data_IF_995868458241
#
_entry.id   IF_995868458241
#
_cell.length_a   1.000
_cell.length_b   1.000
_cell.length_c   1.000
_cell.angle_alpha   90.00
_cell.angle_beta   90.00
_cell.angle_gamma   90.00
#
_symmetry.space_group_name_H-M   'P 1'
#
loop_
_entity.id
_entity.type
_entity.pdbx_description
1 polymer ?
#
# COMPACT_ATOMS: atom_id res chain seq x y z
N UNK A 1 -5.45 -17.18 -20.80
CA UNK A 1 -5.90 -15.49 -20.87
C UNK A 1 -5.29 -15.03 -19.69
N UNK A 2 -4.70 -13.93 -21.12
CA UNK A 2 -4.15 -13.22 -19.99
C UNK A 2 -4.57 -11.77 -19.84
N UNK A 3 -4.37 -11.64 -18.74
CA UNK A 3 -4.86 -10.11 -18.12
C UNK A 3 -4.70 -9.52 -18.51
N UNK A 4 -5.79 -7.91 -18.69
CA UNK A 4 -5.43 -6.61 -19.65
C UNK A 4 -6.09 -5.88 -18.76
N UNK A 5 -5.68 -4.78 -18.29
CA UNK A 5 -6.73 -3.62 -17.24
C UNK A 5 -7.25 -2.68 -18.02
N UNK A 6 -6.47 -2.41 -19.68
CA UNK A 6 -7.50 -1.56 -20.49
C UNK A 6 -8.62 -2.02 -21.02
N UNK A 7 -8.94 -3.21 -20.83
CA UNK A 7 -10.51 -3.91 -21.50
C UNK A 7 -11.33 -3.49 -20.10
N UNK A 8 -11.15 -2.65 -19.19
CA UNK A 8 -11.74 -2.32 -17.81
C UNK A 8 -12.06 -0.81 -17.92
N UNK A 9 -11.44 0.00 -18.83
CA UNK A 9 -11.49 1.37 -19.15
C UNK A 9 -13.18 1.96 -19.54
N UNK A 10 -13.66 1.25 -20.53
CA UNK A 10 -14.17 1.84 -21.08
C UNK A 10 -15.90 1.63 -20.04
N UNK A 11 -15.96 0.78 -19.05
CA UNK A 11 -16.79 -0.06 -18.14
C UNK A 11 -16.26 1.38 -17.11
N UNK A 12 -15.26 1.69 -16.63
CA UNK A 12 -14.82 2.47 -15.79
C UNK A 12 -15.11 3.87 -15.46
N UNK A 13 -14.82 4.62 -17.19
CA UNK A 13 -15.60 5.55 -17.69
C UNK A 13 -16.99 6.29 -17.65
N UNK A 14 -17.72 4.81 -18.01
CA UNK A 14 -19.06 4.69 -17.96
C UNK A 14 -19.58 4.96 -16.65
N UNK A 15 -19.36 3.91 -16.01
CA UNK A 15 -19.78 4.34 -14.38
C UNK A 15 -19.38 5.40 -13.64
N UNK A 16 -17.91 5.95 -13.84
CA UNK A 16 -17.66 6.97 -13.42
C UNK A 16 -18.62 8.56 -13.85
N UNK A 17 -19.12 8.57 -14.81
CA UNK A 17 -19.47 9.51 -15.70
C UNK A 17 -21.08 9.37 -15.52
N UNK A 18 -21.30 8.22 -14.86
CA UNK A 18 -23.38 8.23 -14.14
C UNK A 18 -23.38 8.69 -12.78
N UNK A 19 -22.00 9.29 -12.12
CA UNK A 19 -22.09 10.39 -11.59
C UNK A 19 -22.10 11.90 -11.37
N UNK A 20 -21.51 12.00 -12.83
CA UNK A 20 -21.46 13.31 -13.35
C UNK A 20 -20.00 13.76 -13.23
N UNK A 21 -18.93 12.39 -13.00
CA UNK A 21 -17.86 12.82 -12.79
C UNK A 21 -16.69 12.81 -14.44
N UNK A 22 -16.31 13.77 -15.09
CA UNK A 22 -15.41 13.25 -16.21
C UNK A 22 -13.63 13.21 -15.69
N UNK A 23 -13.70 12.27 -16.13
CA UNK A 23 -12.00 11.75 -16.13
C UNK A 23 -11.23 11.57 -17.60
N UNK A 24 -10.34 11.21 -17.23
CA UNK A 24 -9.29 10.62 -18.46
C UNK A 24 -8.82 9.24 -17.90
N UNK A 25 -8.83 8.35 -18.87
CA UNK A 25 -8.17 7.47 -18.17
C UNK A 25 -7.06 6.88 -19.35
N UNK A 26 -5.77 6.75 -18.49
CA UNK A 26 -4.53 6.44 -18.79
C UNK A 26 -4.25 5.36 -18.25
N UNK A 27 -3.97 4.52 -19.22
CA UNK A 27 -2.48 3.69 -19.02
C UNK A 27 -1.20 3.84 -18.81
N UNK A 28 -0.55 3.46 -17.76
CA UNK A 28 0.52 3.63 -17.11
C UNK A 28 1.45 2.65 -17.84
N UNK A 29 2.40 2.40 -19.29
CA UNK A 29 3.02 1.88 -19.75
C UNK A 29 4.66 2.13 -18.87
N UNK A 30 4.96 0.49 -18.61
CA UNK A 30 6.03 0.69 -17.97
C UNK A 30 7.16 0.64 -18.87
N UNK A 31 8.80 1.00 -18.11
CA UNK A 31 9.87 1.15 -18.62
C UNK A 31 10.10 -0.43 -18.46
N UNK A 32 10.03 -1.47 -17.68
CA UNK A 32 10.52 -2.64 -17.37
C UNK A 32 9.06 -3.39 -17.23
N UNK A 33 9.54 -4.83 -17.88
CA UNK A 33 8.74 -5.94 -17.28
C UNK A 33 8.54 -5.85 -15.94
N UNK A 34 6.97 -6.18 -15.93
CA UNK A 34 6.40 -5.76 -14.37
C UNK A 34 4.65 -6.42 -14.49
N UNK A 35 4.81 -7.78 -13.63
CA UNK A 35 3.41 -8.21 -13.47
C UNK A 35 2.75 -7.80 -12.66
N UNK A 36 3.02 -6.37 -12.36
CA UNK A 36 1.84 -5.14 -11.92
C UNK A 36 1.03 -4.08 -13.17
N UNK A 37 0.24 -4.05 -13.67
CA UNK A 37 -0.50 -3.46 -14.55
C UNK A 37 -0.92 -2.13 -13.93
N UNK A 38 -0.56 -0.72 -14.74
CA UNK A 38 -1.27 0.50 -13.75
C UNK A 38 -1.89 1.04 -15.04
N UNK A 39 -2.51 2.48 -14.42
CA UNK A 39 -3.45 3.16 -14.76
C UNK A 39 -3.76 4.66 -14.02
N UNK A 40 -3.69 5.90 -14.55
CA UNK A 40 -4.06 6.70 -14.13
C UNK A 40 -5.38 7.46 -14.67
N UNK A 41 -6.48 7.72 -13.82
CA UNK A 41 -7.48 8.25 -13.65
C UNK A 41 -7.37 9.78 -12.75
N UNK A 42 -7.73 10.44 -14.27
CA UNK A 42 -7.39 12.04 -14.09
C UNK A 42 -8.75 12.86 -14.40
N UNK A 43 -8.73 13.68 -13.27
CA UNK A 43 -10.11 14.62 -13.73
C UNK A 43 -9.57 15.92 -12.97
N UNK A 44 -10.36 17.01 -13.48
CA UNK A 44 -10.23 18.38 -13.09
C UNK A 44 -10.64 18.26 -11.56
N UNK A 45 -9.68 19.26 -10.76
CA UNK A 45 -9.89 19.20 -9.47
C UNK A 45 -10.93 20.05 -8.69
N UNK A 46 -10.81 21.30 -9.61
CA UNK A 46 -12.18 22.40 -9.48
C UNK A 46 -13.23 22.34 -9.81
N UNK A 47 -13.59 21.47 -11.06
CA UNK A 47 -14.73 21.00 -11.27
C UNK A 47 -15.24 19.73 -10.63
N UNK A 48 -14.59 18.94 -10.25
CA UNK A 48 -15.03 18.03 -9.21
C UNK A 48 -15.77 18.54 -8.05
N UNK A 49 -14.61 19.61 -7.27
CA UNK A 49 -14.93 20.30 -5.71
C UNK A 49 -16.38 21.38 -6.33
N UNK A 50 -16.94 21.49 -7.58
CA UNK A 50 -17.69 22.29 -7.80
C UNK A 50 -18.87 21.35 -7.60
N UNK A 51 -18.70 20.16 -8.20
CA UNK A 51 -20.31 19.29 -8.41
C UNK A 51 -20.86 18.43 -7.18
N UNK A 52 -19.56 18.72 -5.96
CA UNK A 52 -20.04 18.12 -4.66
C UNK A 52 -19.96 19.03 -3.60
N UNK A 53 -19.72 20.06 -3.91
CA UNK A 53 -19.81 21.38 -2.59
C UNK A 53 -20.45 22.66 -3.33
N UNK A 54 -21.39 22.80 -4.45
CA UNK A 54 -21.81 23.71 -5.33
C UNK A 54 -20.93 25.33 -4.80
N UNK A 55 -21.90 26.03 -4.33
CA UNK A 55 -21.10 27.54 -4.53
C UNK A 55 -20.41 27.92 -3.26
N UNK A 56 -19.92 26.88 -2.16
CA UNK A 56 -19.23 27.28 -1.24
C UNK A 56 -17.82 27.56 -1.07
N UNK A 57 -17.48 28.50 -0.12
CA UNK A 57 -16.09 28.79 -0.65
C UNK A 57 -14.65 28.18 -0.51
N UNK A 58 -14.72 27.68 -1.84
CA UNK A 58 -13.43 26.89 -2.11
C UNK A 58 -12.10 27.23 -2.32
N UNK A 59 -11.11 26.45 -1.44
CA UNK A 59 -9.57 27.08 -1.57
C UNK A 59 -9.70 27.49 -3.00
N UNK A 60 -8.23 28.31 -3.00
CA UNK A 60 -7.77 28.75 -4.36
C UNK A 60 -6.87 27.85 -5.23
N UNK A 61 -7.77 26.67 -5.56
CA UNK A 61 -7.03 26.03 -7.29
C UNK A 61 -7.07 26.32 -7.85
N UNK A 62 -5.97 26.12 -8.90
CA UNK A 62 -5.63 26.42 -9.93
C UNK A 62 -6.36 25.80 -11.22
N UNK A 63 -6.86 26.61 -12.17
CA UNK A 63 -7.68 25.91 -12.80
C UNK A 63 -7.63 24.86 -13.89
N UNK A 64 -6.01 24.14 -14.13
CA UNK A 64 -5.90 23.20 -14.71
C UNK A 64 -5.23 22.31 -13.74
N UNK A 65 -5.55 22.07 -12.65
CA UNK A 65 -5.04 21.47 -11.15
C UNK A 65 -5.90 19.75 -11.62
N UNK A 66 -5.05 19.13 -11.37
CA UNK A 66 -5.76 17.31 -11.67
C UNK A 66 -5.95 16.44 -10.70
N UNK A 67 -7.14 16.22 -9.95
CA UNK A 67 -6.79 15.18 -9.08
C UNK A 67 -6.38 13.76 -9.94
N UNK A 68 -5.44 13.18 -9.61
CA UNK A 68 -5.13 11.90 -10.14
C UNK A 68 -5.26 10.53 -9.15
N UNK A 69 -5.91 9.44 -9.65
CA UNK A 69 -5.93 8.00 -9.01
C UNK A 69 -5.09 7.22 -9.88
N UNK A 70 -4.04 6.72 -8.85
CA UNK A 70 -3.59 5.32 -9.47
C UNK A 70 -4.19 4.38 -9.12
N UNK A 71 -4.40 3.82 -10.06
CA UNK A 71 -4.77 1.96 -9.98
C UNK A 71 -3.93 1.32 -10.24
N UNK A 72 -3.31 -0.08 -9.53
CA UNK A 72 -2.60 -0.43 -10.11
C UNK A 72 -3.21 -2.47 -9.91
N UNK A 73 -3.06 -3.39 -10.61
CA UNK A 73 -3.15 -4.74 -10.62
C UNK A 73 -1.88 -5.19 -10.56
N UNK A 74 -1.83 -6.03 -9.72
CA UNK A 74 -0.96 -7.25 -9.57
C UNK A 74 -1.46 -9.07 -10.58
N UNK A 75 -0.77 -8.88 -11.60
CA UNK A 75 -1.40 -10.14 -12.65
C UNK A 75 -0.80 -11.42 -11.97
N UNK A 76 0.37 -11.31 -11.04
CA UNK A 76 1.06 -12.70 -10.52
C UNK A 76 0.82 -12.26 -9.20
N UNK A 77 -0.18 -12.40 -8.61
CA UNK A 77 -0.06 -12.28 -6.99
C UNK A 77 0.66 -13.15 -6.14
N UNK A 78 0.95 -12.88 -5.10
CA UNK A 78 1.70 -14.22 -4.19
C UNK A 78 0.83 -15.35 -3.52
N UNK A 79 1.45 -16.68 -3.43
CA UNK A 79 -0.17 -17.41 -3.31
C UNK A 79 -0.33 -17.39 -1.26
N UNK A 80 -1.40 -17.96 -0.62
CA UNK A 80 -1.78 -18.07 0.65
C UNK A 80 -2.04 -17.01 1.22
N UNK A 81 -2.94 -15.23 0.60
CA UNK A 81 -3.38 -14.62 1.24
C UNK A 81 -4.97 -15.19 1.45
N UNK A 82 -5.12 -14.76 2.92
CA UNK A 82 -6.38 -14.80 3.11
C UNK A 82 -7.46 -13.91 2.82
N UNK A 83 -8.84 -13.99 3.12
CA UNK A 83 -9.27 -12.78 2.70
C UNK A 83 -10.81 -12.63 3.76
N UNK A 84 -11.48 -11.30 3.20
CA UNK A 84 -12.85 -10.83 3.92
C UNK A 84 -13.40 -10.49 3.30
N UNK A 85 -14.59 -10.64 3.57
CA UNK A 85 -15.49 -9.97 2.34
C UNK A 85 -16.46 -8.79 3.30
N UNK A 86 -16.17 -7.30 2.40
CA UNK A 86 -16.69 -6.29 3.38
C UNK A 86 -18.00 -6.16 2.19
N UNK A 87 -19.23 -5.59 2.85
CA UNK A 87 -20.14 -4.97 2.18
C UNK A 87 -20.22 -3.53 2.40
N UNK A 88 -20.24 -2.46 1.36
CA UNK A 88 -20.52 -1.02 1.38
C UNK A 88 -21.72 -0.60 0.79
N UNK A 89 -22.03 0.52 0.93
CA UNK A 89 -23.14 0.76 0.56
C UNK A 89 -24.10 2.12 -0.53
N UNK A 90 -22.51 2.63 -0.37
CA UNK A 90 -22.19 3.87 -1.01
C UNK A 90 -21.20 3.72 -2.03
N UNK A 91 -21.02 4.03 -3.44
CA UNK A 91 -22.15 5.28 -4.01
C UNK A 91 -23.85 4.11 -4.26
N UNK A 92 -23.51 2.87 -4.45
CA UNK A 92 -24.44 1.74 -4.81
C UNK A 92 -24.31 0.50 -3.17
N UNK A 93 -24.88 -0.32 -3.31
CA UNK A 93 -25.17 -1.67 -2.65
C UNK A 93 -23.68 -2.26 -3.69
N UNK A 94 -22.29 -2.94 -2.73
CA UNK A 94 -21.13 -3.61 -3.30
C UNK A 94 -20.79 -4.27 -2.42
N UNK A 95 -19.91 -5.79 -2.57
CA UNK A 95 -19.17 -6.47 -1.94
C UNK A 95 -17.74 -6.36 -2.36
N UNK A 96 -16.79 -5.97 -1.92
CA UNK A 96 -15.52 -6.42 -1.71
C UNK A 96 -14.68 -7.34 -1.26
N UNK A 97 -13.75 -8.21 -2.12
CA UNK A 97 -12.85 -8.98 -1.10
C UNK A 97 -12.05 -8.63 -0.92
N UNK A 98 -11.04 -8.52 0.64
CA UNK A 98 -9.95 -7.41 0.73
C UNK A 98 -9.10 -8.35 1.36
N UNK A 99 -7.53 -7.99 1.40
CA UNK A 99 -7.01 -9.31 2.39
C UNK A 99 -7.53 -8.68 3.68
N UNK A 100 -7.16 -10.37 4.72
CA UNK A 100 -7.51 -9.93 5.92
C UNK A 100 -5.77 -9.57 6.68
N UNK A 101 -6.44 -8.63 7.86
CA UNK A 101 -5.60 -8.11 8.46
C UNK A 101 -4.14 -8.92 8.28
N UNK A 102 -3.76 -10.29 9.30
CA UNK A 102 -2.70 -10.98 8.85
C UNK A 102 -2.27 -10.64 7.07
N UNK A 103 -2.46 -10.87 6.40
CA UNK A 103 -2.11 -11.22 4.95
C UNK A 103 -1.72 -9.68 4.87
N UNK A 104 -2.63 -8.40 4.99
CA UNK A 104 -2.34 -7.36 4.58
C UNK A 104 -0.81 -7.09 5.27
N UNK A 105 -0.54 -7.26 6.72
CA UNK A 105 0.81 -6.82 7.51
C UNK A 105 1.45 -8.20 7.34
N UNK A 106 1.71 -9.15 6.39
CA UNK A 106 2.77 -9.58 5.65
C UNK A 106 3.10 -9.21 4.51
N UNK A 107 2.27 -8.39 3.94
CA UNK A 107 2.55 -7.30 2.91
C UNK A 107 3.66 -6.20 3.07
N UNK A 108 3.17 -5.53 4.13
CA UNK A 108 3.61 -4.38 4.83
C UNK A 108 5.33 -5.14 5.53
N UNK A 109 5.26 -6.04 5.91
CA UNK A 109 6.85 -6.68 6.13
C UNK A 109 7.68 -6.89 5.47
N UNK A 110 7.20 -7.29 4.22
CA UNK A 110 7.58 -7.96 2.94
C UNK A 110 8.48 -6.16 2.09
N UNK A 111 7.66 -4.71 2.53
CA UNK A 111 7.96 -3.74 2.02
C UNK A 111 8.85 -3.34 2.87
N UNK A 112 8.93 -3.97 4.16
CA UNK A 112 9.93 -3.03 5.01
C UNK A 112 11.18 -3.92 4.65
N UNK A 113 11.11 -5.03 4.62
CA UNK A 113 12.59 -6.13 4.57
C UNK A 113 13.31 -6.03 2.91
N UNK A 114 12.68 -5.89 1.42
CA UNK A 114 12.54 -5.96 0.74
C UNK A 114 12.51 -4.94 -0.19
N UNK A 115 11.84 -3.71 0.12
CA UNK A 115 12.25 -2.50 -1.27
C UNK A 115 13.44 -1.83 -0.58
N UNK A 116 14.39 -2.00 -1.66
CA UNK A 116 15.36 -1.08 -1.80
C UNK A 116 15.27 0.05 -2.87
N UNK A 117 15.63 0.61 -1.19
CA UNK A 117 15.84 2.32 -1.43
C UNK A 117 17.08 2.50 -1.42
N UNK A 118 17.53 2.76 -3.02
CA UNK A 118 19.06 3.94 -3.79
C UNK A 118 19.50 4.66 -2.02
N UNK A 119 18.32 5.63 -2.13
CA UNK A 119 18.60 6.89 -1.32
C UNK A 119 18.04 7.43 -0.68
N UNK A 120 16.79 6.40 -0.47
CA UNK A 120 15.00 7.24 0.37
C UNK A 120 14.83 6.38 0.86
N UNK A 121 14.71 6.25 2.49
CA UNK A 121 14.31 5.28 3.37
C UNK A 121 12.37 5.93 3.16
N UNK A 122 11.68 4.98 2.81
CA UNK A 122 10.14 5.11 2.90
C UNK A 122 9.76 4.90 4.43
N UNK A 123 9.48 5.70 5.17
CA UNK A 123 9.32 5.60 6.83
C UNK A 123 7.68 5.16 6.72
N UNK A 124 6.70 5.62 6.01
CA UNK A 124 5.33 5.21 5.85
C UNK A 124 5.27 3.48 5.90
N UNK A 125 6.47 2.52 5.67
CA UNK A 125 6.25 1.35 5.89
C UNK A 125 6.64 0.95 7.14
N UNK A 126 7.60 2.07 7.74
CA UNK A 126 7.45 1.45 9.48
C UNK A 126 6.07 2.08 10.21
N UNK A 127 5.70 3.03 9.56
CA UNK A 127 4.63 3.52 10.34
C UNK A 127 3.61 2.44 10.09
N UNK A 128 3.23 2.03 8.87
CA UNK A 128 2.52 0.60 9.05
C UNK A 128 2.56 -0.68 9.73
N UNK A 129 3.94 -0.79 9.62
CA UNK A 129 4.49 -1.90 10.86
C UNK A 129 4.38 -2.01 12.29
N UNK A 130 4.31 -0.16 12.52
CA UNK A 130 4.04 -0.43 14.15
C UNK A 130 2.52 -0.46 14.30
N UNK A 131 1.84 0.49 13.10
CA UNK A 131 -0.34 0.27 13.36
C UNK A 131 -0.36 -1.03 13.51
N UNK A 132 0.33 -2.39 12.67
CA UNK A 132 -0.40 -3.66 12.62
C UNK A 132 0.21 -4.22 14.11
N UNK A 133 1.16 -3.77 14.53
CA UNK A 133 1.95 -4.35 16.08
C UNK A 133 0.71 -3.75 16.97
N UNK A 134 1.13 -2.72 17.40
CA UNK A 134 0.13 -1.96 18.13
C UNK A 134 -1.70 -2.77 18.26
N UNK A 135 -2.07 -3.08 17.04
CA UNK A 135 -3.38 -4.06 17.17
C UNK A 135 -3.14 -5.48 17.58
N UNK A 136 -2.19 -5.95 17.95
CA UNK A 136 -1.50 -8.03 18.13
C UNK A 136 -1.92 -8.39 16.81
N UNK A 137 -1.91 -7.83 15.34
CA UNK A 137 -2.04 -8.61 14.33
C UNK A 137 -1.09 -9.58 14.34
N UNK A 138 -1.69 -10.79 13.97
CA UNK A 138 -0.50 -11.87 13.86
C UNK A 138 -0.34 -11.99 12.65
N UNK A 139 1.35 -12.47 11.89
CA UNK A 139 1.58 -12.38 10.24
C UNK A 139 1.01 -13.71 10.04
N UNK A 140 0.46 -13.18 8.60
CA UNK A 140 0.44 -14.67 7.91
C UNK A 140 1.80 -14.88 7.63
N UNK A 141 2.26 -16.02 7.93
CA UNK A 141 3.96 -16.14 7.53
C UNK A 141 4.16 -17.18 6.34
N UNK A 142 3.02 -17.70 5.97
CA UNK A 142 3.22 -18.63 4.81
C UNK A 142 2.78 -17.41 3.28
N UNK A 143 1.93 -16.35 3.48
CA UNK A 143 1.67 -15.57 2.83
C UNK A 143 2.98 -14.26 2.68
N UNK A 144 3.63 -14.12 3.74
CA UNK A 144 4.93 -13.76 3.59
C UNK A 144 5.84 -14.18 2.94
N UNK A 145 6.54 -15.75 2.82
CA UNK A 145 7.43 -16.71 2.55
C UNK A 145 7.19 -16.60 1.12
N UNK A 146 6.03 -16.65 0.58
CA UNK A 146 5.35 -16.79 -0.68
C UNK A 146 6.24 -15.14 -1.45
N UNK A 147 5.71 -14.11 -0.91
CA UNK A 147 6.00 -13.14 -1.17
C UNK A 147 7.65 -12.73 -1.29
N UNK A 148 8.31 -13.50 -0.60
CA UNK A 148 9.76 -13.23 -0.08
C UNK A 148 9.84 -14.38 -1.44
N UNK A 149 10.00 -15.56 -1.25
CA UNK A 149 10.83 -16.11 -2.47
C UNK A 149 10.13 -15.41 -3.97
N UNK A 150 8.89 -15.29 -4.05
CA UNK A 150 8.77 -14.57 -5.46
C UNK A 150 9.19 -13.32 -5.74
N UNK A 151 10.17 -12.08 -4.77
CA UNK A 151 10.72 -11.00 -4.82
C UNK A 151 11.86 -11.57 -4.73
N UNK A 152 12.39 -13.13 -4.90
CA UNK A 152 14.12 -13.51 -4.95
C UNK A 152 15.14 -12.80 -3.60
N UNK A 153 14.30 -12.64 -2.55
CA UNK A 153 14.70 -12.10 -1.06
C UNK A 153 15.21 -13.69 -0.36
N UNK A 154 14.35 -14.65 -0.51
CA UNK A 154 14.60 -15.76 0.33
C UNK A 154 14.21 -17.34 -1.04
N UNK A 155 15.02 -18.22 -0.45
CA UNK A 155 14.82 -19.40 -1.72
C UNK A 155 13.29 -20.34 -0.92
N UNK A 156 13.10 -20.89 -2.12
CA UNK A 156 11.38 -21.51 -1.99
C UNK A 156 12.07 -22.53 -1.18
N UNK A 157 13.17 -23.79 -1.16
CA UNK A 157 13.08 -24.24 -0.39
C UNK A 157 13.61 -24.43 0.79
N UNK A 158 13.99 -23.26 1.60
CA UNK A 158 14.05 -22.99 2.69
C UNK A 158 12.88 -22.68 3.62
N UNK A 159 12.72 -23.18 4.60
CA UNK A 159 11.59 -23.01 6.02
C UNK A 159 12.16 -21.83 6.76
N UNK A 160 10.70 -21.00 6.27
CA UNK A 160 11.12 -19.42 6.73
C UNK A 160 9.59 -19.53 8.16
N UNK A 161 10.90 -19.28 9.30
CA UNK A 161 10.16 -19.56 10.77
C UNK A 161 10.21 -18.20 11.06
N UNK A 162 9.15 -17.74 11.69
CA UNK A 162 8.84 -16.74 13.09
C UNK A 162 10.85 -16.01 13.46
N UNK A 163 11.52 -16.61 13.80
CA UNK A 163 11.74 -16.70 14.30
C UNK A 163 13.53 -15.77 13.34
N UNK A 164 13.29 -16.72 12.45
CA UNK A 164 14.30 -15.84 10.91
C UNK A 164 13.51 -14.61 10.83
N UNK A 165 12.12 -15.03 10.33
CA UNK A 165 11.26 -13.48 10.15
C UNK A 165 12.06 -12.49 11.42
N UNK A 166 11.86 -12.24 12.59
CA UNK A 166 12.62 -11.54 13.72
C UNK A 166 13.92 -11.48 13.45
N UNK A 167 15.11 -12.21 13.37
CA UNK A 167 16.39 -11.71 12.94
C UNK A 167 16.59 -11.29 11.50
N UNK A 168 15.83 -11.14 10.30
CA UNK A 168 16.05 -10.27 9.03
C UNK A 168 15.38 -8.87 9.51
N UNK A 169 14.04 -8.65 10.25
CA UNK A 169 13.80 -7.63 10.36
C UNK A 169 14.68 -7.06 11.55
N UNK A 170 15.27 -7.12 12.44
CA UNK A 170 16.59 -7.25 13.31
C UNK A 170 17.24 -6.33 12.53
N UNK A 171 17.64 -7.18 11.32
CA UNK A 171 18.91 -6.94 10.83
C UNK A 171 19.03 -5.37 9.90
N UNK A 172 17.33 -5.73 9.40
CA UNK A 172 16.82 -4.31 8.48
C UNK A 172 17.15 -3.39 9.32
N UNK A 173 16.40 -3.24 10.88
CA UNK A 173 16.13 -2.06 11.47
C UNK A 173 17.51 -1.16 11.71
N UNK A 174 18.60 -2.38 11.59
CA UNK A 174 19.74 -1.24 11.94
C UNK A 174 20.28 -0.83 10.99
N UNK A 175 19.92 -1.14 9.82
CA UNK A 175 20.57 -0.36 8.76
C UNK A 175 19.85 0.71 7.96
N UNK A 176 18.85 1.16 8.87
CA UNK A 176 17.43 2.33 8.37
C UNK A 176 17.91 3.72 9.01
N UNK A 177 17.66 4.92 7.88
CA UNK A 177 17.86 6.30 8.37
C UNK A 177 16.93 6.69 8.99
N UNK A 178 16.78 7.16 10.37
CA UNK A 178 15.41 7.28 10.82
C UNK A 178 15.13 8.50 10.91
N UNK A 179 16.27 9.54 10.70
CA UNK A 179 15.98 11.25 10.24
C UNK A 179 15.24 10.89 8.93
N UNK A 180 15.20 10.52 8.39
CA UNK A 180 14.78 10.44 6.33
C UNK A 180 13.73 9.49 6.67
N UNK A 181 13.69 8.36 7.50
CA UNK A 181 12.53 7.70 7.99
C UNK A 181 11.24 9.17 8.50
N UNK A 182 11.52 10.01 9.10
CA UNK A 182 10.44 10.45 9.96
C UNK A 182 10.22 11.28 8.87
N UNK A 183 10.82 12.41 8.40
CA UNK A 183 10.62 13.08 6.74
C UNK A 183 9.65 12.67 6.10
N UNK A 184 9.63 11.45 5.73
CA UNK A 184 8.94 10.76 5.01
C UNK A 184 7.61 10.33 5.71
N UNK A 185 7.20 10.38 6.64
CA UNK A 185 5.84 10.52 7.40
C UNK A 185 5.38 11.81 7.91
N UNK A 186 6.19 12.81 8.36
CA UNK A 186 5.79 14.04 8.77
C UNK A 186 4.90 14.50 8.07
N UNK A 187 4.60 14.57 6.86
CA UNK A 187 3.37 15.36 6.19
C UNK A 187 2.37 14.60 6.20
N UNK A 188 1.98 13.57 6.35
CA UNK A 188 1.13 12.62 6.89
C UNK A 188 0.05 12.56 8.34
N UNK A 189 1.01 12.96 9.07
CA UNK A 189 0.35 12.70 10.52
C UNK A 189 0.41 14.03 11.07
N UNK A 190 -1.08 14.18 12.30
CA UNK A 190 -0.76 15.24 12.83
C UNK A 190 -0.24 15.60 14.40
N UNK A 191 0.22 13.95 14.93
CA UNK A 191 1.20 14.16 16.16
C UNK A 191 2.56 13.64 15.85
N UNK A 192 3.16 14.76 15.73
CA UNK A 192 4.87 14.52 15.06
C UNK A 192 5.42 13.44 16.33
N UNK A 193 5.39 14.15 17.44
CA UNK A 193 6.38 13.41 18.61
C UNK A 193 6.28 11.81 18.92
N UNK A 194 5.12 11.28 18.18
CA UNK A 194 5.10 10.05 18.13
C UNK A 194 6.04 9.20 17.00
N UNK A 195 7.01 9.99 16.37
CA UNK A 195 8.02 9.90 15.82
C UNK A 195 9.26 9.73 16.41
N UNK A 196 9.16 10.71 17.88
CA UNK A 196 10.43 10.55 18.35
C UNK A 196 11.26 9.23 19.22
N UNK A 197 10.35 8.18 19.54
CA UNK A 197 10.80 7.13 19.45
C UNK A 197 11.34 6.27 18.80
N UNK A 198 11.23 6.19 17.54
CA UNK A 198 11.59 5.45 16.33
C UNK A 198 13.16 5.39 16.42
N UNK A 199 13.66 4.31 16.74
CA UNK A 199 15.23 4.14 16.17
C UNK A 199 15.54 2.16 16.29
N UNK A 200 16.44 2.02 15.73
CA UNK A 200 16.44 0.55 16.07
C UNK A 200 16.18 -0.34 16.94
N UNK A 201 16.62 0.44 18.17
CA UNK A 201 16.28 -0.07 19.50
C UNK A 201 14.93 -0.44 19.66
N UNK A 202 13.72 0.68 19.70
CA UNK A 202 12.61 0.33 19.75
C UNK A 202 12.28 -0.43 18.25
N UNK A 203 12.18 -0.29 17.40
CA UNK A 203 11.88 -1.65 15.99
C UNK A 203 12.19 -3.08 16.90
N UNK A 204 13.71 -2.97 16.86
CA UNK A 204 14.10 -4.58 17.44
C UNK A 204 13.24 -4.84 19.00
N UNK A 205 12.40 -3.62 19.79
CA UNK A 205 11.75 -4.86 21.18
C UNK A 205 10.73 -4.17 20.56
N UNK A 206 9.84 -4.15 19.46
CA UNK A 206 8.58 -4.51 19.47
C UNK A 206 8.63 -5.60 18.34
N UNK A 207 10.00 -5.58 17.84
CA UNK A 207 9.73 -6.99 17.39
C UNK A 207 9.62 -7.74 17.61
N UNK A 208 10.01 -8.44 19.08
CA UNK A 208 9.92 -9.73 20.01
C UNK A 208 8.47 -9.72 20.38
N UNK A 209 7.60 -8.81 20.41
CA UNK A 209 6.22 -9.13 19.93
C UNK A 209 5.08 -9.80 18.94
N UNK A 210 6.11 -9.84 18.06
CA UNK A 210 5.50 -10.31 16.60
C UNK A 210 5.42 -12.07 16.55
N UNK A 211 3.90 -11.93 16.34
CA UNK A 211 2.97 -13.17 16.81
C UNK A 211 2.95 -14.10 14.93
N UNK A 212 2.96 -15.21 14.57
CA UNK A 212 2.13 -15.73 13.60
C UNK A 212 0.97 -16.33 13.69
N UNK A 213 0.04 -16.46 12.89
CA UNK A 213 -1.35 -16.95 12.58
C UNK A 213 -1.42 -18.12 12.39
#
# INVERSE_FOLDING_TARGET
DTFDLTSYFPVLEKEIASFGLHIDIEEKVKSADSHVQSAFLKGNTKEHLFLFYGNQALPNIHAGEKIRIKFEVDTNPPDYASFEHQYRLLPSPYEVALYDAPSLFAGKIHAVLCRAWKNRVKGRDLYDYVFFLARNTPVNLAHLQARLVQSGYFKKEEHFTLADLKQHLSNRFEAINYSQAKEDVIPFIRNQASLQVWSASFFKQITGQLADS
#
